data_IF_818546930505
#
_entry.id   IF_818546930505
#
_cell.length_a   1.000
_cell.length_b   1.000
_cell.length_c   1.000
_cell.angle_alpha   90.00
_cell.angle_beta   90.00
_cell.angle_gamma   90.00
#
_symmetry.space_group_name_H-M   'P 1'
#
loop_
_entity.id
_entity.type
_entity.pdbx_description
1 polymer ?
#
# COMPACT_ATOMS: atom_id res chain seq x y z
N UNK A 1 -17.25 1.88 -15.91
CA UNK A 1 -16.84 0.84 -14.22
C UNK A 1 -16.22 2.03 -13.43
N UNK A 2 -16.80 1.84 -12.21
CA UNK A 2 -16.92 2.56 -11.11
C UNK A 2 -15.77 2.75 -10.44
N UNK A 3 -14.74 3.67 -10.18
CA UNK A 3 -13.32 3.68 -10.24
C UNK A 3 -13.28 3.80 -8.17
N UNK A 4 -12.44 3.10 -7.45
CA UNK A 4 -12.24 2.96 -6.52
C UNK A 4 -11.47 4.08 -5.98
N UNK A 5 -11.40 4.41 -4.41
CA UNK A 5 -10.85 5.49 -4.51
C UNK A 5 -10.02 5.75 -2.58
N UNK A 6 -9.11 5.76 -2.61
CA UNK A 6 -8.11 5.94 -1.72
C UNK A 6 -7.74 7.31 -1.23
N UNK A 7 -9.22 7.94 -0.17
CA UNK A 7 -8.84 9.09 0.16
C UNK A 7 -7.32 9.46 1.33
N UNK A 8 -6.82 10.55 1.68
CA UNK A 8 -5.53 11.01 1.57
C UNK A 8 -6.12 11.55 2.85
N UNK A 9 -5.53 11.63 4.16
CA UNK A 9 -6.24 12.54 5.84
C UNK A 9 -4.29 13.05 5.90
N UNK A 10 -4.33 14.79 5.83
CA UNK A 10 -3.54 14.77 6.97
C UNK A 10 -4.09 15.55 8.07
N UNK A 11 -3.30 15.10 9.75
CA UNK A 11 -4.07 15.55 10.72
C UNK A 11 -3.77 17.40 10.71
N UNK A 12 -3.24 18.25 10.14
CA UNK A 12 -3.07 19.42 9.57
C UNK A 12 -4.46 20.27 8.72
N UNK A 13 -5.48 19.64 8.57
CA UNK A 13 -6.19 20.16 8.02
C UNK A 13 -5.88 21.32 6.85
N UNK A 14 -4.49 21.85 6.57
CA UNK A 14 -3.66 22.03 5.47
C UNK A 14 -4.08 21.53 3.90
N UNK A 15 -4.06 22.77 3.08
CA UNK A 15 -4.08 22.28 1.71
C UNK A 15 -2.56 21.53 1.55
N UNK A 16 -1.94 20.50 1.13
CA UNK A 16 -0.58 20.10 1.21
C UNK A 16 -0.42 20.62 -0.32
N UNK A 17 -0.03 21.84 -1.08
CA UNK A 17 0.75 22.25 -2.14
C UNK A 17 1.47 21.29 -2.19
N UNK A 18 1.27 20.65 -3.57
CA UNK A 18 2.42 19.64 -4.29
C UNK A 18 3.87 20.83 -4.29
N UNK A 19 4.99 20.68 -3.75
CA UNK A 19 6.45 21.20 -3.50
C UNK A 19 7.47 20.36 -2.91
N UNK A 20 8.17 19.68 -4.02
CA UNK A 20 9.37 19.25 -4.24
C UNK A 20 8.78 17.48 -4.08
N UNK A 21 8.88 16.65 -5.18
CA UNK A 21 10.01 17.23 -6.28
C UNK A 21 10.73 15.47 -6.55
N UNK A 22 9.98 14.25 -7.12
CA UNK A 22 11.35 13.74 -7.48
C UNK A 22 11.16 13.91 -9.13
N UNK A 23 11.69 14.59 -9.98
CA UNK A 23 12.40 14.15 -10.98
C UNK A 23 12.81 12.96 -11.43
N UNK A 24 12.17 11.78 -11.88
CA UNK A 24 13.19 10.74 -12.67
C UNK A 24 12.82 10.74 -14.06
N UNK A 25 14.22 10.79 -14.55
CA UNK A 25 14.43 10.55 -16.16
C UNK A 25 15.47 9.21 -15.80
N UNK A 26 14.63 8.31 -16.88
CA UNK A 26 15.22 6.89 -17.56
C UNK A 26 14.93 6.84 -18.88
N UNK A 27 16.17 6.46 -19.94
CA UNK A 27 15.84 5.43 -20.84
C UNK A 27 16.72 4.15 -20.39
N UNK A 28 16.45 3.32 -21.20
CA UNK A 28 15.77 2.46 -22.65
C UNK A 28 15.51 1.20 -22.64
N UNK A 29 15.54 0.53 -23.76
CA UNK A 29 15.96 -1.03 -24.27
C UNK A 29 14.50 -2.05 -24.13
N UNK A 30 13.89 -2.33 -25.07
CA UNK A 30 12.83 -3.16 -24.92
C UNK A 30 13.07 -4.51 -25.15
N UNK A 31 12.47 -5.82 -24.18
CA UNK A 31 11.95 -6.80 -24.40
C UNK A 31 10.63 -7.18 -23.62
N UNK A 32 10.24 -8.50 -24.18
CA UNK A 32 8.90 -8.10 -24.04
C UNK A 32 8.78 -9.22 -22.49
N UNK A 33 7.64 -8.56 -21.79
CA UNK A 33 7.51 -10.23 -20.22
C UNK A 33 5.88 -10.02 -19.91
N UNK A 34 5.69 -10.53 -19.24
CA UNK A 34 4.10 -11.43 -19.48
C UNK A 34 3.53 -10.84 -18.23
N UNK A 35 2.73 -10.20 -18.44
CA UNK A 35 1.73 -9.50 -16.89
C UNK A 35 2.10 -9.42 -15.98
N UNK A 36 3.46 -8.06 -15.95
CA UNK A 36 3.99 -8.26 -14.55
C UNK A 36 3.07 -7.41 -13.58
N UNK A 37 3.36 -8.16 -12.59
CA UNK A 37 3.28 -7.28 -10.79
C UNK A 37 3.24 -5.69 -10.64
N UNK A 38 2.18 -5.02 -10.79
CA UNK A 38 2.46 -3.48 -10.80
C UNK A 38 3.16 -2.99 -9.72
N UNK A 39 4.48 -2.38 -9.60
CA UNK A 39 4.55 -1.80 -8.78
C UNK A 39 5.07 -0.64 -9.23
N UNK A 40 5.01 0.60 -8.20
CA UNK A 40 4.70 1.78 -8.59
C UNK A 40 6.12 2.51 -9.18
N UNK A 41 7.25 1.69 -9.03
CA UNK A 41 8.91 1.37 -9.54
C UNK A 41 8.88 1.30 -11.09
N UNK A 42 7.89 0.74 -11.31
CA UNK A 42 7.90 0.05 -13.34
C UNK A 42 6.52 0.75 -14.02
N UNK A 43 6.12 1.76 -12.77
CA UNK A 43 4.53 2.49 -13.36
C UNK A 43 5.28 3.24 -14.76
N UNK A 44 4.50 3.24 -15.77
CA UNK A 44 4.39 4.65 -16.87
C UNK A 44 3.58 5.84 -15.81
N UNK A 45 4.73 6.60 -15.65
CA UNK A 45 3.64 8.02 -15.04
C UNK A 45 3.34 8.89 -16.03
N UNK A 46 2.65 9.73 -16.46
CA UNK A 46 2.16 10.37 -17.30
C UNK A 46 1.10 11.73 -16.25
N UNK A 47 1.80 12.96 -16.16
CA UNK A 47 1.25 13.85 -15.38
C UNK A 47 0.43 14.67 -16.39
N UNK A 48 -0.70 14.92 -16.09
CA UNK A 48 -1.64 15.62 -16.61
C UNK A 48 -1.85 17.32 -15.83
N UNK A 49 -1.27 18.35 -16.02
CA UNK A 49 -1.14 19.60 -15.79
C UNK A 49 -2.39 20.21 -15.67
N UNK A 50 -3.14 19.90 -16.59
CA UNK A 50 -4.36 20.89 -16.91
C UNK A 50 -5.65 20.32 -16.05
N UNK A 51 -5.54 19.03 -15.36
CA UNK A 51 -6.64 18.59 -14.58
C UNK A 51 -5.69 17.80 -13.36
N UNK A 52 -4.14 18.23 -12.97
CA UNK A 52 -3.82 18.38 -11.86
C UNK A 52 -3.86 16.71 -11.51
N UNK A 53 -3.29 15.89 -12.54
CA UNK A 53 -3.86 14.57 -11.70
C UNK A 53 -2.26 13.84 -12.84
N UNK A 54 -1.95 12.81 -11.70
CA UNK A 54 -1.36 12.03 -12.15
C UNK A 54 -1.80 10.26 -12.27
N UNK A 55 -1.32 9.74 -13.78
CA UNK A 55 -1.86 8.81 -14.12
C UNK A 55 -0.55 7.57 -14.44
N UNK A 56 -1.39 6.65 -13.68
CA UNK A 56 0.23 5.63 -13.68
C UNK A 56 -0.74 4.45 -14.06
N UNK A 57 0.31 3.94 -15.13
CA UNK A 57 -0.18 2.56 -16.00
C UNK A 57 0.72 1.93 -15.86
N UNK A 58 0.27 0.40 -16.11
CA UNK A 58 1.27 -1.01 -16.27
C UNK A 58 1.66 -0.63 -18.16
N UNK A 59 2.82 -1.44 -18.13
CA UNK A 59 3.98 -1.68 -19.21
C UNK A 59 2.91 -1.68 -20.67
N UNK A 60 1.40 -2.46 -20.57
CA UNK A 60 0.70 -2.59 -21.47
C UNK A 60 0.08 -1.63 -21.60
N UNK A 61 0.14 -0.40 -20.69
CA UNK A 61 -0.40 1.38 -21.05
C UNK A 61 -1.52 1.53 -20.60
N UNK A 62 -2.10 0.58 -19.98
CA UNK A 62 -3.79 0.45 -18.96
C UNK A 62 -3.04 1.08 -17.94
N UNK A 63 -3.95 2.13 -17.79
CA UNK A 63 -4.17 3.64 -16.52
C UNK A 63 -4.69 2.69 -15.40
N UNK A 64 -3.77 1.60 -14.20
CA UNK A 64 -4.35 1.36 -13.12
C UNK A 64 -4.74 2.52 -12.46
N UNK A 65 -4.04 3.49 -11.63
CA UNK A 65 -4.50 4.35 -10.92
C UNK A 65 -4.78 5.81 -10.99
N UNK A 66 -4.99 6.59 -10.52
CA UNK A 66 -4.71 7.98 -10.85
C UNK A 66 -4.50 8.77 -9.53
N UNK A 67 -3.39 9.61 -9.60
CA UNK A 67 -3.44 11.06 -8.12
C UNK A 67 -3.98 12.05 -8.30
N UNK A 68 -5.08 12.77 -7.82
CA UNK A 68 -5.31 13.40 -7.97
C UNK A 68 -4.64 14.93 -6.77
N UNK A 69 -3.99 14.31 -5.74
CA UNK A 69 -3.59 15.66 -4.88
C UNK A 69 -4.20 14.57 -3.30
N UNK A 70 -5.17 14.83 -3.11
CA UNK A 70 -5.89 14.63 -1.98
C UNK A 70 -6.50 13.06 -1.88
N UNK A 71 -6.75 12.43 -3.16
CA UNK A 71 -7.02 10.97 -3.64
C UNK A 71 -5.72 10.21 -4.34
N UNK A 72 -6.09 9.21 -4.50
CA UNK A 72 -5.91 8.02 -5.34
C UNK A 72 -7.22 7.31 -5.63
N UNK A 73 -7.45 7.15 -6.58
CA UNK A 73 -8.62 6.24 -7.49
C UNK A 73 -7.86 5.26 -8.21
N UNK A 74 -8.16 4.18 -7.82
CA UNK A 74 -7.82 3.13 -8.34
C UNK A 74 -8.78 2.33 -9.38
N UNK A 75 -8.18 1.93 -10.32
CA UNK A 75 -9.07 1.70 -11.76
C UNK A 75 -9.29 0.24 -11.68
N UNK A 76 -8.25 -0.29 -11.56
CA UNK A 76 -8.10 -1.80 -11.41
C UNK A 76 -7.44 -2.24 -9.73
N UNK A 77 -8.53 -2.76 -9.34
CA UNK A 77 -8.49 -3.04 -8.02
C UNK A 77 -8.50 -4.60 -7.64
N UNK A 78 -6.90 -4.76 -8.22
CA UNK A 78 -5.89 -6.49 -7.86
C UNK A 78 -4.96 -5.97 -6.66
N UNK A 79 -4.21 -6.79 -6.28
CA UNK A 79 -3.76 -6.68 -4.57
C UNK A 79 -2.53 -5.68 -5.35
N UNK A 80 -2.21 -5.60 -6.33
CA UNK A 80 -0.59 -5.09 -6.33
C UNK A 80 -0.89 -3.37 -6.57
N UNK A 81 -1.57 -3.29 -7.34
CA UNK A 81 -2.74 -1.80 -7.49
C UNK A 81 -3.01 -1.30 -6.40
N UNK A 82 -3.59 -2.11 -5.17
CA UNK A 82 -4.15 -1.55 -4.08
C UNK A 82 -3.01 -0.98 -2.92
N UNK A 83 -1.95 -2.37 -3.00
CA UNK A 83 -0.77 -1.87 -2.34
C UNK A 83 -0.16 -0.81 -3.14
N UNK A 84 0.26 -0.65 -4.23
CA UNK A 84 0.88 0.47 -4.97
C UNK A 84 0.19 1.84 -4.59
N UNK A 85 -0.94 2.37 -4.33
CA UNK A 85 -2.21 3.29 -4.49
C UNK A 85 -1.57 3.65 -2.77
N UNK A 86 -2.06 2.43 -1.89
CA UNK A 86 -1.47 2.67 -0.12
C UNK A 86 -0.14 3.08 -0.29
N UNK A 87 0.83 2.65 -0.67
CA UNK A 87 2.51 3.34 -0.25
C UNK A 87 2.32 4.18 -0.78
N UNK A 88 2.05 5.08 -1.74
CA UNK A 88 1.60 6.16 -2.27
C UNK A 88 1.51 7.29 -1.38
N UNK A 89 -0.19 6.66 -0.82
CA UNK A 89 -0.82 7.37 0.39
C UNK A 89 0.01 7.76 1.01
N UNK A 90 0.60 6.74 1.85
CA UNK A 90 1.84 6.84 2.98
C UNK A 90 2.62 7.46 2.69
N UNK A 91 3.29 7.61 1.80
CA UNK A 91 4.16 8.39 1.66
C UNK A 91 4.28 9.99 1.54
N UNK A 92 3.02 9.73 1.01
CA UNK A 92 2.52 11.21 0.53
C UNK A 92 2.02 12.29 1.64
N UNK A 93 1.45 11.55 2.67
CA UNK A 93 0.46 12.19 3.66
C UNK A 93 0.83 11.44 5.23
N UNK A 94 1.82 10.84 5.61
CA UNK A 94 2.54 10.47 6.75
C UNK A 94 1.82 8.88 7.56
N UNK A 95 0.81 8.53 6.15
CA UNK A 95 0.99 7.08 6.71
C UNK A 95 -0.33 6.93 7.42
N UNK A 96 -1.28 7.83 7.35
CA UNK A 96 -3.01 7.22 7.42
C UNK A 96 -3.88 7.54 6.22
N UNK A 97 -4.79 6.72 6.09
CA UNK A 97 -5.99 7.10 4.84
C UNK A 97 -7.15 6.40 5.50
N UNK A 98 -8.23 6.95 4.35
CA UNK A 98 -9.91 6.62 4.32
C UNK A 98 -9.90 5.83 3.07
N UNK A 99 -10.59 4.48 3.10
CA UNK A 99 -10.70 3.88 1.78
C UNK A 99 -12.24 3.98 1.61
N UNK A 100 -12.73 4.65 0.15
CA UNK A 100 -13.91 4.36 -0.12
C UNK A 100 -14.21 3.37 -1.23
N UNK A 101 -15.26 2.63 -1.71
CA UNK A 101 -15.29 1.88 -2.51
C UNK A 101 -16.05 0.72 -2.24
N UNK A 102 -16.26 -0.29 -2.62
CA UNK A 102 -17.26 -0.85 -2.45
C UNK A 102 -16.90 -1.99 -1.61
N UNK A 103 -17.29 -3.44 -0.02
CA UNK A 103 -16.62 -3.67 0.64
C UNK A 103 -15.79 -4.64 0.37
N UNK A 104 -15.72 -5.00 -0.77
CA UNK A 104 -14.75 -6.16 -1.22
C UNK A 104 -13.25 -5.82 -1.49
N UNK A 105 -13.02 -4.38 -2.01
CA UNK A 105 -12.57 -3.75 -2.08
C UNK A 105 -11.81 -3.00 -1.00
N UNK A 106 -12.55 -2.39 -0.25
CA UNK A 106 -12.58 -1.67 1.59
C UNK A 106 -11.62 -2.63 2.67
N UNK A 107 -12.18 -4.25 2.14
CA UNK A 107 -11.66 -5.20 3.08
C UNK A 107 -10.64 -5.41 3.13
N UNK A 108 -9.89 -5.77 1.47
CA UNK A 108 -9.27 -5.89 0.63
C UNK A 108 -7.53 -5.08 1.05
N UNK A 109 -8.17 -3.75 0.55
CA UNK A 109 -7.50 -2.53 1.25
C UNK A 109 -7.10 -2.41 2.37
N UNK A 110 -8.13 -2.38 3.43
CA UNK A 110 -7.64 -2.58 5.01
C UNK A 110 -6.59 -3.55 5.05
N UNK A 111 -6.87 -4.58 4.68
CA UNK A 111 -5.37 -5.68 4.44
C UNK A 111 -4.67 -5.66 4.38
N UNK A 112 -4.66 -5.13 2.91
CA UNK A 112 -3.03 -5.07 2.57
C UNK A 112 -2.47 -3.30 3.45
N UNK A 113 -3.39 -2.49 4.10
CA UNK A 113 -2.73 -1.37 4.96
C UNK A 113 -2.17 -1.74 5.92
N UNK A 114 -2.96 -2.73 6.44
CA UNK A 114 -1.96 -3.51 7.97
C UNK A 114 -0.48 -4.07 7.50
N UNK A 115 -0.38 -5.25 6.19
CA UNK A 115 0.44 -5.70 6.12
C UNK A 115 1.80 -4.51 5.99
N UNK A 116 1.21 -3.45 5.37
CA UNK A 116 2.15 -2.12 5.52
C UNK A 116 2.67 -1.32 6.21
N UNK A 117 1.93 -1.47 7.60
CA UNK A 117 1.91 -0.49 8.66
C UNK A 117 1.17 0.45 8.00
N UNK A 118 0.32 0.73 7.45
CA UNK A 118 -0.68 1.71 7.12
C UNK A 118 -1.65 2.03 8.21
N UNK A 119 -1.94 3.46 8.19
CA UNK A 119 -3.17 3.54 9.36
C UNK A 119 -4.23 3.67 9.02
N UNK A 120 -5.50 3.41 9.26
CA UNK A 120 -6.62 3.32 8.37
C UNK A 120 -7.64 3.78 9.32
N UNK A 121 -8.23 4.99 8.89
CA UNK A 121 -9.10 6.06 9.49
C UNK A 121 -10.59 5.03 9.81
N UNK A 122 -11.06 4.65 8.94
CA UNK A 122 -12.64 4.11 8.99
C UNK A 122 -12.99 3.23 10.14
N UNK A 123 -13.85 3.30 10.90
CA UNK A 123 -13.68 3.02 11.83
C UNK A 123 -14.41 1.39 12.07
N UNK A 124 -15.34 0.97 10.51
CA UNK A 124 -15.66 -0.30 10.55
C UNK A 124 -14.56 -1.48 9.44
N UNK A 125 -13.59 -0.69 9.45
CA UNK A 125 -12.57 -1.56 8.76
C UNK A 125 -11.51 -1.55 9.65
N UNK A 126 -11.56 -0.82 11.11
CA UNK A 126 -10.59 -1.00 12.45
C UNK A 126 -10.53 -2.74 12.72
N UNK A 127 -11.49 -3.07 12.72
CA UNK A 127 -11.42 -5.04 13.14
C UNK A 127 -11.07 -5.73 12.00
N UNK A 128 -10.74 -5.35 10.81
CA UNK A 128 -10.16 -6.11 9.65
C UNK A 128 -8.95 -5.73 10.01
N UNK A 129 -8.26 -4.34 9.89
CA UNK A 129 -6.94 -4.10 10.54
C UNK A 129 -6.13 -5.11 11.16
N UNK A 130 -7.37 -5.19 12.42
CA UNK A 130 -6.33 -5.79 13.60
C UNK A 130 -6.54 -7.45 13.48
N UNK A 131 -7.11 -7.65 13.11
CA UNK A 131 -7.34 -9.15 12.82
C UNK A 131 -6.23 -9.45 11.78
N UNK A 132 -5.56 -8.46 10.71
CA UNK A 132 -4.89 -8.93 9.77
C UNK A 132 -3.56 -8.98 10.79
N UNK A 133 -3.04 -7.65 11.38
CA UNK A 133 -2.28 -7.32 12.13
C UNK A 133 -1.66 -8.32 13.13
N UNK A 134 -2.84 -8.82 13.90
CA UNK A 134 -2.69 -10.40 14.71
C UNK A 134 -2.49 -11.54 13.98
N UNK A 135 -2.85 -11.98 12.81
CA UNK A 135 -2.25 -12.80 11.90
C UNK A 135 -0.71 -12.56 11.46
N UNK A 136 -0.31 -11.39 10.91
CA UNK A 136 1.23 -11.05 10.63
C UNK A 136 1.85 -11.41 12.34
N UNK A 137 1.47 -11.09 12.97
CA UNK A 137 2.30 -11.20 14.17
C UNK A 137 2.33 -12.74 14.78
N UNK A 138 1.44 -13.55 14.40
CA UNK A 138 1.28 -15.08 14.80
C UNK A 138 2.42 -15.63 13.84
N UNK A 139 2.70 -15.20 12.71
CA UNK A 139 3.26 -15.61 11.59
C UNK A 139 4.42 -15.19 11.72
N UNK A 140 5.14 -14.04 11.84
CA UNK A 140 6.37 -13.27 12.32
C UNK A 140 7.17 -13.73 13.91
N UNK A 141 6.31 -14.57 14.78
CA UNK A 141 6.87 -15.28 15.83
C UNK A 141 7.90 -16.57 15.11
N UNK A 142 8.80 -17.14 15.45
CA UNK A 142 9.42 -17.94 14.87
C UNK A 142 9.08 -18.31 16.32
N UNK A 143 8.32 -19.81 16.38
CA UNK A 143 8.74 -20.93 17.18
C UNK A 143 10.03 -21.30 17.52
N UNK A 144 10.57 -20.44 18.83
CA UNK A 144 11.66 -20.66 19.41
C UNK A 144 11.51 -22.05 19.92
N UNK A 145 11.64 -23.47 19.56
CA UNK A 145 11.60 -24.63 20.08
C UNK A 145 12.69 -24.46 21.23
N UNK A 146 11.91 -24.31 22.09
CA UNK A 146 12.52 -24.33 24.34
C UNK A 146 13.49 -25.61 24.19
N UNK A 147 14.51 -25.41 23.63
CA UNK A 147 15.46 -26.33 23.97
C UNK A 147 15.05 -26.94 25.65
N UNK A 148 14.73 -27.91 26.09
CA UNK A 148 14.55 -28.04 27.41
C UNK A 148 16.03 -28.07 28.00
N UNK A 149 15.97 -27.71 29.14
CA UNK A 149 17.15 -27.39 29.88
C UNK A 149 17.62 -28.36 30.59
N UNK A 150 18.56 -29.30 29.84
CA UNK A 150 18.78 -30.86 30.65
C UNK A 150 19.77 -30.12 31.54
N UNK A 151 19.01 -30.76 32.39
CA UNK A 151 19.45 -30.87 34.19
C UNK A 151 20.67 -31.33 34.00
N UNK A 152 21.44 -30.65 34.42
CA UNK A 152 22.85 -30.85 35.07
C UNK A 152 22.69 -31.18 36.62
N UNK A 153 22.86 -32.57 36.49
CA UNK A 153 22.79 -32.94 38.31
C UNK A 153 23.45 -32.68 38.96
N UNK A 154 23.02 -32.45 40.06
CA UNK A 154 23.87 -31.82 41.27
C UNK A 154 25.41 -32.49 41.56
N UNK A 155 26.25 -32.08 42.61
CA UNK A 155 27.33 -32.43 42.63
C UNK A 155 27.61 -34.28 43.87
N UNK A 156 27.48 -35.04 43.12
CA UNK A 156 28.09 -36.16 44.08
C UNK A 156 29.20 -35.86 44.86
N UNK A 157 29.29 -36.33 46.00
CA UNK A 157 30.03 -35.90 47.37
C UNK A 157 31.39 -36.68 47.00
#
# INVERSE_FOLDING_TARGET
MLAKVIKLHNARGGRVSAHHGVQYIFREGGEEHALEAFALEDARIEIDRRHQRIEYSDQAGRVRMTDSGPRVDVHIADADTIQAGLQLAAQKFGGEVYITGDAAFREQAARQAARLGVGVKDADLQQVVEQERAQIAVERTPSRPLRPDRQRDPPLR
#
